data_IF_793241942336
#
_entry.id   IF_793241942336
#
_cell.length_a   1.000
_cell.length_b   1.000
_cell.length_c   1.000
_cell.angle_alpha   90.00
_cell.angle_beta   90.00
_cell.angle_gamma   90.00
#
_symmetry.space_group_name_H-M   'P 1'
#
loop_
_entity.id
_entity.type
_entity.pdbx_description
1 polymer ?
#
# COMPACT_ATOMS: atom_id res chain seq x y z
N UNK A 1 16.94 -8.25 -1.89
CA UNK A 1 16.43 -7.52 -1.07
C UNK A 1 16.12 -7.90 0.34
N UNK A 2 15.94 -6.90 1.07
CA UNK A 2 15.86 -7.06 2.35
C UNK A 2 13.82 -6.70 2.88
N UNK A 3 13.32 -6.13 2.12
CA UNK A 3 11.90 -6.13 2.48
C UNK A 3 11.57 -7.14 2.70
N UNK A 4 10.32 -7.03 3.43
CA UNK A 4 10.11 -8.23 3.61
C UNK A 4 10.09 -9.41 4.79
N UNK A 5 11.48 -9.40 4.81
CA UNK A 5 11.68 -9.96 6.16
C UNK A 5 12.17 -9.48 7.57
N UNK A 6 12.12 -10.58 8.33
CA UNK A 6 12.43 -10.07 9.82
C UNK A 6 13.52 -9.24 10.23
N UNK A 7 13.69 -8.14 10.60
CA UNK A 7 14.72 -7.16 10.63
C UNK A 7 15.98 -8.37 11.79
N UNK A 8 15.89 -8.94 12.69
CA UNK A 8 16.64 -9.76 13.27
C UNK A 8 17.32 -10.91 12.92
N UNK A 9 16.79 -11.90 11.91
CA UNK A 9 17.20 -12.47 10.79
C UNK A 9 17.95 -11.72 9.69
N UNK A 10 17.99 -10.40 9.45
CA UNK A 10 18.60 -9.66 8.50
C UNK A 10 19.92 -9.02 9.26
N UNK A 11 19.74 -8.81 10.18
CA UNK A 11 20.96 -8.39 11.26
C UNK A 11 22.01 -9.44 11.65
N UNK A 12 21.79 -11.35 11.68
CA UNK A 12 22.62 -11.71 12.40
C UNK A 12 23.47 -11.95 10.16
N UNK A 13 22.62 -12.19 9.46
CA UNK A 13 23.25 -12.42 8.18
C UNK A 13 24.09 -11.14 7.28
N UNK A 14 23.75 -9.91 8.02
CA UNK A 14 24.49 -9.00 7.69
C UNK A 14 25.75 -8.68 8.38
N UNK A 15 25.84 -9.23 9.91
CA UNK A 15 26.56 -9.47 10.55
C UNK A 15 27.93 -10.19 10.14
N UNK A 16 27.49 -11.67 9.20
CA UNK A 16 28.44 -12.14 9.03
C UNK A 16 28.98 -12.27 8.05
N UNK A 17 28.73 -11.29 7.47
CA UNK A 17 29.19 -10.88 5.96
C UNK A 17 30.17 -9.22 5.95
N UNK A 18 30.05 -8.71 7.53
CA UNK A 18 30.81 -7.52 7.82
C UNK A 18 29.86 -6.42 7.41
N UNK A 19 28.64 -6.64 6.91
CA UNK A 19 27.96 -5.19 6.46
C UNK A 19 27.05 -4.35 7.58
N UNK A 20 28.13 -3.21 7.85
CA UNK A 20 27.23 -2.37 8.95
C UNK A 20 25.74 -2.27 8.68
N UNK A 21 24.77 -2.32 10.01
CA UNK A 21 23.45 -2.34 9.86
C UNK A 21 22.85 -1.48 10.42
N UNK A 22 22.16 0.04 9.92
CA UNK A 22 21.30 0.88 10.38
C UNK A 22 19.84 0.73 10.74
N UNK A 23 19.42 0.41 11.50
CA UNK A 23 18.38 0.10 11.89
C UNK A 23 17.34 1.41 12.15
N UNK A 24 15.93 1.98 11.65
CA UNK A 24 15.55 2.73 11.95
C UNK A 24 13.92 2.25 12.13
N UNK A 25 12.99 2.83 13.23
CA UNK A 25 11.51 2.69 13.11
C UNK A 25 11.90 1.47 14.52
N UNK A 26 10.69 0.65 13.91
CA UNK A 26 10.58 -0.56 15.09
C UNK A 26 11.64 -1.11 15.26
N UNK A 27 11.98 -1.83 16.34
CA UNK A 27 12.85 -3.13 16.72
C UNK A 27 12.41 -4.06 17.11
N UNK A 28 13.02 -5.58 17.09
CA UNK A 28 12.55 -6.84 18.00
C UNK A 28 12.04 -8.26 17.19
N UNK A 29 11.57 -8.92 17.62
CA UNK A 29 11.14 -9.93 17.03
C UNK A 29 9.98 -10.06 15.95
N UNK A 30 8.89 -9.16 15.93
CA UNK A 30 7.91 -8.59 15.05
C UNK A 30 8.37 -7.24 14.62
N UNK A 31 9.69 -6.85 14.11
CA UNK A 31 10.08 -5.63 12.67
C UNK A 31 10.26 -6.18 11.87
N UNK A 32 9.61 -5.55 11.10
CA UNK A 32 9.31 -6.15 9.50
C UNK A 32 10.23 -5.06 8.95
N UNK A 33 10.95 -5.16 8.17
CA UNK A 33 11.71 -4.10 7.07
C UNK A 33 10.93 -4.22 5.97
N UNK A 34 10.67 -2.74 5.52
CA UNK A 34 9.97 -1.98 4.92
C UNK A 34 10.40 -1.17 3.88
N UNK A 35 11.32 -0.40 4.33
CA UNK A 35 12.42 0.04 3.79
C UNK A 35 14.04 -0.07 3.65
N UNK A 36 15.11 -0.25 2.63
CA UNK A 36 16.18 -0.06 2.78
C UNK A 36 16.95 1.06 1.60
N UNK A 37 18.26 1.11 2.17
CA UNK A 37 19.21 2.10 1.75
C UNK A 37 20.18 1.58 1.36
N UNK A 38 20.99 1.29 0.78
CA UNK A 38 20.92 1.30 -0.68
C UNK A 38 19.58 0.51 -1.18
N UNK A 39 19.28 0.79 -2.24
CA UNK A 39 18.05 -0.05 -2.73
C UNK A 39 18.54 -1.46 -3.66
N UNK A 40 19.86 -1.75 -4.06
CA UNK A 40 20.42 -2.94 -4.66
C UNK A 40 21.37 -3.68 -3.92
N UNK A 41 21.28 -4.62 -3.75
CA UNK A 41 22.19 -5.86 -2.43
C UNK A 41 23.85 -5.52 -2.98
N UNK A 42 23.73 -5.26 -4.30
CA UNK A 42 25.56 -4.91 -4.72
C UNK A 42 25.87 -3.78 -4.20
N UNK A 43 25.02 -2.65 -3.94
CA UNK A 43 25.96 -1.68 -4.00
C UNK A 43 26.10 -1.64 -1.70
N UNK A 44 24.59 -2.48 -1.68
CA UNK A 44 24.81 -3.23 0.05
C UNK A 44 26.27 -3.62 0.15
N UNK A 45 26.37 -4.67 -0.76
CA UNK A 45 27.91 -5.44 -0.74
C UNK A 45 29.35 -4.58 -1.37
N UNK A 46 29.24 -3.15 -2.08
CA UNK A 46 30.44 -2.49 -2.08
C UNK A 46 30.15 -1.39 -1.29
N UNK A 47 29.13 -0.89 -0.25
CA UNK A 47 29.31 0.03 -0.03
C UNK A 47 29.73 -0.37 1.95
N UNK A 48 29.26 -1.80 2.48
CA UNK A 48 29.34 -2.10 3.33
C UNK A 48 28.66 -1.74 4.16
N UNK A 49 27.09 -1.40 4.22
CA UNK A 49 26.04 -1.08 4.94
C UNK A 49 25.21 -0.44 4.53
N UNK A 50 24.02 -1.18 4.90
CA UNK A 50 22.60 -0.93 4.74
C UNK A 50 21.94 -0.45 5.58
N UNK A 51 21.05 0.62 5.19
CA UNK A 51 19.77 1.27 6.48
C UNK A 51 19.13 0.66 6.10
N UNK A 52 17.88 -0.06 7.39
CA UNK A 52 16.46 -0.66 6.84
C UNK A 52 15.51 0.48 7.94
N UNK A 53 14.35 0.52 7.36
CA UNK A 53 13.43 0.98 8.25
C UNK A 53 12.13 -0.46 8.49
N UNK A 54 12.14 -0.52 9.79
CA UNK A 54 11.18 -1.28 10.63
C UNK A 54 9.86 -1.25 10.51
N UNK A 55 8.55 -1.26 10.31
CA UNK A 55 7.28 -1.06 11.23
C UNK A 55 7.11 -2.77 11.93
N UNK A 56 6.19 -2.65 12.92
CA UNK A 56 5.36 -3.77 13.67
C UNK A 56 4.71 -4.90 12.27
N UNK A 57 4.81 -6.24 12.11
CA UNK A 57 4.41 -6.84 11.30
C UNK A 57 2.84 -6.92 10.84
N UNK A 58 2.24 -6.29 12.07
CA UNK A 58 0.85 -6.63 12.02
C UNK A 58 0.38 -4.66 11.47
N UNK A 59 1.02 -4.26 11.42
CA UNK A 59 0.85 -2.86 10.87
C UNK A 59 0.81 -2.97 9.29
N UNK A 60 1.73 -4.05 8.80
CA UNK A 60 1.37 -3.74 7.51
C UNK A 60 -0.13 -4.27 6.94
N UNK A 61 -0.45 -3.13 5.54
CA UNK A 61 -1.77 -3.56 5.09
C UNK A 61 -1.51 -4.61 3.85
N UNK A 62 -2.31 -5.72 3.89
CA UNK A 62 -1.93 -6.88 3.19
C UNK A 62 -3.43 -6.80 2.30
N UNK A 63 -3.17 -6.94 1.35
CA UNK A 63 -4.43 -6.52 -0.13
C UNK A 63 -4.52 -7.75 -0.74
N UNK A 64 -5.31 -8.30 -1.20
CA UNK A 64 -6.36 -9.46 -2.12
C UNK A 64 -6.25 -8.75 -3.73
N UNK A 65 -5.56 -8.29 -4.32
CA UNK A 65 -5.73 -7.78 -5.54
C UNK A 65 -7.02 -8.98 -6.56
N UNK A 66 -8.27 -8.22 -7.33
CA UNK A 66 -9.06 -8.53 -8.16
C UNK A 66 -8.63 -9.00 -9.25
N UNK A 67 -8.93 -10.10 -10.39
CA UNK A 67 -8.59 -10.72 -11.64
C UNK A 67 -9.54 -9.22 -12.22
N UNK A 68 -10.55 -8.66 -12.05
CA UNK A 68 -11.67 -8.10 -12.83
C UNK A 68 -11.23 -6.97 -12.81
N UNK A 69 -10.23 -5.93 -12.76
CA UNK A 69 -9.71 -4.74 -13.11
C UNK A 69 -8.50 -4.88 -13.25
N UNK A 70 -7.89 -5.24 -14.31
CA UNK A 70 -6.65 -5.42 -14.52
C UNK A 70 -5.38 -4.23 -14.87
N UNK A 71 -6.03 -3.47 -15.54
CA UNK A 71 -5.22 -1.96 -15.56
C UNK A 71 -5.54 -1.09 -14.49
N UNK A 72 -6.67 -1.27 -13.87
CA UNK A 72 -6.20 -0.30 -12.51
C UNK A 72 -5.21 -1.12 -11.67
N UNK A 73 -5.36 -2.50 -11.18
CA UNK A 73 -4.57 -3.18 -10.12
C UNK A 73 -3.25 -2.93 -10.70
N UNK A 74 -2.64 -2.68 -11.65
CA UNK A 74 -0.98 -2.39 -12.28
C UNK A 74 -1.27 -1.13 -12.00
N UNK A 75 -2.04 0.27 -12.38
CA UNK A 75 -2.35 1.20 -11.74
C UNK A 75 -1.92 1.11 -10.49
N UNK A 76 -2.52 0.74 -9.44
CA UNK A 76 -2.44 0.50 -7.95
C UNK A 76 -0.72 -0.02 -7.83
N UNK A 77 -0.52 -1.01 -8.62
CA UNK A 77 1.01 -1.50 -7.91
C UNK A 77 1.87 -0.65 -8.71
N UNK A 78 1.88 0.21 -9.82
CA UNK A 78 2.88 1.41 -10.16
C UNK A 78 2.69 1.90 -8.88
N UNK A 79 1.70 2.68 -8.72
CA UNK A 79 1.88 3.94 -7.66
C UNK A 79 2.62 3.27 -6.35
N UNK A 80 2.44 2.53 -5.85
CA UNK A 80 2.82 2.22 -4.50
C UNK A 80 3.90 1.04 -4.74
N UNK A 81 4.59 0.62 -5.87
CA UNK A 81 6.05 -0.07 -6.17
C UNK A 81 6.12 -0.97 -6.14
N UNK A 82 4.59 -1.95 -5.83
CA UNK A 82 4.48 -3.45 -6.49
C UNK A 82 4.83 -4.17 -7.18
N UNK A 83 5.35 -3.63 -8.02
CA UNK A 83 5.18 -4.04 -9.69
C UNK A 83 6.95 -4.42 -9.47
N UNK A 84 7.48 -3.62 -8.90
CA UNK A 84 9.29 -4.23 -7.94
C UNK A 84 9.77 -4.51 -6.76
N UNK A 85 8.90 -4.73 -6.30
CA UNK A 85 9.01 -4.70 -4.82
C UNK A 85 7.96 -5.22 -4.14
N UNK A 86 8.51 -6.39 -3.33
CA UNK A 86 7.38 -7.24 -2.19
C UNK A 86 6.93 -6.20 -1.28
N UNK A 87 7.00 -5.29 -0.63
CA UNK A 87 6.75 -3.86 0.10
C UNK A 87 6.45 -2.85 -0.67
N UNK A 88 5.37 -2.35 -0.71
CA UNK A 88 4.88 -1.45 -1.22
C UNK A 88 4.53 -0.13 -0.40
N UNK A 89 4.55 1.44 -1.09
CA UNK A 89 3.70 2.65 0.18
C UNK A 89 2.74 3.32 -0.80
N UNK A 90 1.98 3.49 -0.08
CA UNK A 90 0.65 4.36 -0.31
C UNK A 90 0.88 5.86 0.45
N UNK A 91 0.85 7.11 -0.11
CA UNK A 91 0.74 7.51 0.85
C UNK A 91 -0.82 8.22 1.10
N UNK A 92 -1.10 8.58 2.64
CA UNK A 92 -2.17 9.44 2.77
C UNK A 92 -2.32 11.04 2.44
N UNK A 93 -3.58 11.02 1.17
CA UNK A 93 -4.08 12.42 1.14
C UNK A 93 -4.88 13.19 2.21
N UNK A 94 -5.47 12.21 2.71
CA UNK A 94 -6.82 13.08 3.56
C UNK A 94 -7.61 11.78 4.39
N UNK A 95 -7.38 12.62 5.47
CA UNK A 95 -8.52 10.92 6.21
C UNK A 95 -9.29 12.30 7.18
N UNK A 96 -10.64 11.77 6.96
CA UNK A 96 -11.73 12.93 8.06
C UNK A 96 -12.89 11.96 8.45
N UNK A 97 -12.30 12.70 9.88
CA UNK A 97 -13.20 11.97 11.09
C UNK A 97 -14.71 11.63 11.11
N UNK A 98 -15.02 10.76 11.45
CA UNK A 98 -16.19 10.68 11.20
C UNK A 98 -16.58 9.99 10.00
N UNK A 99 -16.15 10.06 9.05
CA UNK A 99 -16.42 9.62 7.43
C UNK A 99 -16.23 8.21 6.82
N UNK A 100 -15.17 7.56 8.02
CA UNK A 100 -15.18 6.17 7.44
C UNK A 100 -14.57 5.60 6.49
N UNK A 101 -13.62 6.68 5.88
CA UNK A 101 -12.83 6.92 4.09
C UNK A 101 -11.63 6.80 4.81
N UNK A 102 -10.60 6.80 4.21
CA UNK A 102 -8.95 6.86 3.70
C UNK A 102 -8.78 7.12 2.51
N UNK A 103 -8.30 8.03 1.86
CA UNK A 103 -8.08 8.64 0.69
C UNK A 103 -6.54 8.74 0.39
N UNK A 104 -6.02 8.24 -0.39
CA UNK A 104 -4.45 8.33 -0.49
C UNK A 104 -4.19 9.17 -1.80
N UNK A 105 -3.41 9.58 -2.24
CA UNK A 105 -2.39 9.87 -3.29
C UNK A 105 -2.54 9.00 -4.50
N UNK A 106 -2.84 9.22 -5.35
CA UNK A 106 -2.70 8.95 -7.09
C UNK A 106 -1.41 9.44 -7.82
N UNK A 107 -1.60 9.05 -8.84
CA UNK A 107 -0.29 9.77 -9.72
C UNK A 107 -0.62 10.16 -11.15
N UNK A 108 -1.26 11.54 -11.47
CA UNK A 108 -1.90 12.10 -12.38
C UNK A 108 -1.32 11.44 -13.54
N UNK A 109 0.17 11.38 -13.63
CA UNK A 109 1.30 11.05 -14.71
C UNK A 109 0.63 9.44 -15.47
N UNK A 110 0.16 8.51 -14.54
CA UNK A 110 0.06 7.33 -14.66
C UNK A 110 -1.59 7.28 -14.88
N UNK A 111 -2.41 8.09 -14.07
CA UNK A 111 -4.00 7.44 -14.15
C UNK A 111 -4.49 7.77 -15.43
N UNK A 112 -4.34 8.72 -16.32
CA UNK A 112 -4.35 9.03 -17.69
C UNK A 112 -5.14 7.47 -18.40
N UNK A 113 -6.41 7.08 -19.00
CA UNK A 113 -6.86 6.47 -19.69
C UNK A 113 -7.35 5.13 -18.75
N UNK A 114 -7.41 5.14 -17.19
CA UNK A 114 -8.41 4.57 -15.94
C UNK A 114 -10.04 4.43 -16.96
N UNK A 115 -10.12 3.38 -17.50
CA UNK A 115 -11.94 3.47 -18.00
C UNK A 115 -12.56 2.37 -17.15
N UNK A 116 -13.46 2.42 -16.69
CA UNK A 116 -14.59 1.98 -15.69
C UNK A 116 -14.11 0.59 -16.17
N UNK A 117 -13.91 -0.44 -15.28
CA UNK A 117 -13.63 -1.90 -15.41
C UNK A 117 -14.62 -2.21 -14.58
N UNK A 118 -14.70 -2.72 -13.39
CA UNK A 118 -15.37 -3.55 -12.60
C UNK A 118 -16.79 -2.12 -11.47
N UNK A 119 -16.86 -1.27 -11.89
CA UNK A 119 -17.71 -0.37 -11.05
C UNK A 119 -18.82 -0.98 -10.34
N UNK A 120 -18.83 -1.10 -9.36
CA UNK A 120 -20.05 -1.60 -7.98
C UNK A 120 -21.05 -1.14 -8.54
N UNK A 121 -22.30 -1.87 -8.24
CA UNK A 121 -23.67 -2.13 -8.88
C UNK A 121 -24.31 -1.23 -7.71
N UNK A 122 -24.73 -2.24 -6.40
CA UNK A 122 -25.22 -1.83 -5.31
C UNK A 122 -24.77 -1.89 -4.00
N UNK A 123 -23.61 -1.64 -3.90
CA UNK A 123 -22.58 -1.79 -2.41
C UNK A 123 -21.12 -2.00 -2.76
N UNK A 124 -20.57 -1.07 -1.79
CA UNK A 124 -19.33 -0.98 -1.49
C UNK A 124 -19.04 -1.95 0.01
N UNK A 125 -18.08 -3.25 0.06
CA UNK A 125 -17.74 -3.42 1.29
C UNK A 125 -17.50 -2.45 2.05
N UNK A 126 -17.00 -2.60 3.53
CA UNK A 126 -16.10 -2.19 4.11
C UNK A 126 -15.12 -3.10 3.46
N UNK A 127 -13.41 -2.51 3.94
CA UNK A 127 -12.50 -3.09 3.41
C UNK A 127 -11.95 -2.92 2.03
N UNK A 128 -12.97 -2.98 1.21
CA UNK A 128 -13.07 -2.83 -0.22
C UNK A 128 -12.11 -1.77 -0.75
N UNK A 129 -11.16 -1.84 -1.54
CA UNK A 129 -9.97 -0.79 -2.31
C UNK A 129 -10.17 -0.08 -3.21
N UNK A 130 -11.23 0.75 -3.76
CA UNK A 130 -11.38 1.60 -4.77
C UNK A 130 -10.30 3.20 -5.59
N UNK A 131 -10.40 2.86 -6.94
CA UNK A 131 -9.70 3.76 -7.52
C UNK A 131 -10.79 4.78 -8.06
N UNK A 132 -10.19 5.48 -8.30
CA UNK A 132 -11.29 6.98 -9.14
C UNK A 132 -10.70 6.58 -10.48
N UNK A 133 -11.96 6.17 -11.38
CA UNK A 133 -11.40 5.97 -13.15
C UNK A 133 -12.10 7.17 -13.56
N UNK A 134 -11.56 7.52 -15.20
CA UNK A 134 -11.76 8.86 -15.81
C UNK A 134 -13.21 9.35 -15.87
N UNK A 135 -14.40 9.01 -15.46
CA UNK A 135 -15.44 9.17 -15.22
C UNK A 135 -15.84 10.33 -14.53
N UNK A 136 -14.50 10.79 -13.36
CA UNK A 136 -14.71 11.51 -12.20
C UNK A 136 -13.10 12.72 -12.46
N UNK A 137 -13.74 13.56 -12.08
CA UNK A 137 -12.06 14.95 -12.10
C UNK A 137 -11.12 14.34 -11.36
N UNK A 138 -11.30 13.83 -10.15
CA UNK A 138 -10.37 13.28 -9.55
C UNK A 138 -9.75 11.46 -9.58
N UNK A 139 -9.49 11.85 -11.14
CA UNK A 139 -8.72 9.70 -11.75
C UNK A 139 -7.26 9.86 -10.79
N UNK A 140 -7.67 8.17 -10.44
CA UNK A 140 -6.49 8.13 -9.97
C UNK A 140 -6.22 8.14 -8.49
N UNK A 141 -7.20 8.65 -7.69
CA UNK A 141 -7.50 8.43 -6.29
C UNK A 141 -7.75 7.42 -6.06
N UNK A 142 -7.13 7.05 -4.85
CA UNK A 142 -7.32 5.45 -4.23
C UNK A 142 -7.88 5.69 -2.85
N UNK A 143 -8.83 4.82 -2.39
CA UNK A 143 -9.42 4.56 -1.23
C UNK A 143 -10.45 3.49 -0.76
N UNK A 144 -10.32 3.56 1.15
CA UNK A 144 -10.72 2.38 1.54
C UNK A 144 -12.07 2.73 2.43
N UNK A 145 -13.20 2.15 2.74
CA UNK A 145 -14.00 2.79 3.74
C UNK A 145 -14.02 1.39 4.96
N UNK A 146 -14.08 2.06 5.84
CA UNK A 146 -14.00 1.08 7.46
C UNK A 146 -15.85 0.67 7.30
N UNK A 147 -16.27 0.85 6.39
CA UNK A 147 -18.10 0.69 6.77
C UNK A 147 -18.40 0.30 5.38
N UNK A 148 -19.56 -0.35 4.99
CA UNK A 148 -20.33 -0.95 3.91
C UNK A 148 -20.94 0.69 3.66
N UNK A 149 -20.81 0.81 2.41
CA UNK A 149 -21.71 2.32 1.69
C UNK A 149 -22.63 1.45 0.21
N UNK A 150 -23.72 2.54 0.40
CA UNK A 150 -24.81 1.56 -0.54
C UNK A 150 -24.67 3.19 -1.89
N UNK A 151 -24.15 4.16 -2.15
CA UNK A 151 -24.34 5.03 -2.36
C UNK A 151 -22.85 5.62 -2.79
N UNK A 152 -21.59 5.42 -2.21
CA UNK A 152 -20.65 6.30 -2.59
C UNK A 152 -19.70 5.24 -2.48
N UNK A 153 -18.42 5.08 -3.60
CA UNK A 153 -17.44 4.43 -3.76
C UNK A 153 -16.43 4.54 -2.16
N UNK A 154 -15.01 4.35 -2.69
CA UNK A 154 -14.38 4.39 -1.17
C UNK A 154 -13.28 5.79 -1.63
N UNK A 155 -13.49 6.57 -2.42
CA UNK A 155 -12.94 7.93 -2.76
C UNK A 155 -13.78 8.70 -2.64
N UNK A 156 -15.21 8.74 -1.92
CA UNK A 156 -16.31 9.71 -1.89
C UNK A 156 -17.10 9.92 -3.44
N UNK A 157 -16.65 8.99 -4.54
CA UNK A 157 -17.46 9.19 -5.90
C UNK A 157 -18.62 8.01 -5.92
N UNK A 158 -19.06 8.77 -7.26
CA UNK A 158 -20.34 7.63 -7.63
C UNK A 158 -19.36 5.88 -7.89
N UNK A 159 -20.26 5.23 -7.79
CA UNK A 159 -19.86 3.85 -8.09
C UNK A 159 -19.80 3.68 -9.70
N UNK A 160 -20.36 4.30 -10.65
CA UNK A 160 -19.23 4.46 -12.26
C UNK A 160 -18.60 4.81 -12.14
N UNK A 161 -17.86 6.06 -11.64
CA UNK A 161 -16.66 6.36 -11.47
C UNK A 161 -15.53 5.57 -10.37
N UNK A 162 -15.46 4.60 -9.97
CA UNK A 162 -14.82 3.64 -9.00
C UNK A 162 -14.89 2.43 -9.61
N UNK A 163 -13.33 2.29 -9.71
CA UNK A 163 -13.02 0.45 -9.99
C UNK A 163 -12.40 0.09 -8.51
N UNK A 164 -12.80 -1.15 -8.14
CA UNK A 164 -12.57 -1.65 -7.28
C UNK A 164 -11.19 -3.17 -7.65
N UNK A 165 -10.07 -2.85 -6.76
CA UNK A 165 -9.02 -3.15 -7.26
C UNK A 165 -8.93 -4.88 -6.10
N UNK A 166 -9.34 -4.85 -4.90
CA UNK A 166 -9.09 -5.50 -4.06
C UNK A 166 -9.75 -5.43 -2.79
N UNK A 167 -9.31 -5.86 -2.14
CA UNK A 167 -9.85 -6.50 -0.43
C UNK A 167 -8.53 -6.49 0.49
N UNK A 168 -8.48 -5.39 1.81
CA UNK A 168 -7.52 -5.53 2.87
C UNK A 168 -8.14 -6.84 3.54
N UNK A 169 -6.84 -7.72 3.21
CA UNK A 169 -7.38 -8.75 4.21
C UNK A 169 -6.85 -9.05 5.76
N UNK A 170 -5.63 -8.09 6.05
CA UNK A 170 -5.19 -7.69 7.36
C UNK A 170 -6.17 -6.85 7.74
N UNK A 171 -5.81 -6.75 9.09
CA UNK A 171 -6.80 -5.51 10.09
C UNK A 171 -7.36 -4.41 9.50
N UNK A 172 -7.98 -4.25 8.83
CA UNK A 172 -8.32 -2.75 7.94
C UNK A 172 -9.15 -1.93 9.14
N UNK A 173 -8.94 -2.29 10.60
CA UNK A 173 -9.34 -1.23 11.28
C UNK A 173 -7.72 -0.37 11.59
N UNK A 174 -6.95 -1.12 11.72
CA UNK A 174 -5.87 -0.36 11.97
C UNK A 174 -5.55 1.06 10.77
N UNK A 175 -6.31 1.00 9.46
CA UNK A 175 -5.91 2.01 8.36
C UNK A 175 -6.12 3.34 9.51
N UNK A 176 -7.32 3.36 10.28
CA UNK A 176 -8.30 4.44 10.86
C UNK A 176 -7.22 5.24 11.58
N UNK A 177 -6.73 4.98 12.16
CA UNK A 177 -5.36 5.56 12.81
C UNK A 177 -4.58 6.34 11.86
N UNK A 178 -4.40 6.25 10.70
CA UNK A 178 -3.24 6.97 10.12
C UNK A 178 -3.72 8.51 9.34
N UNK A 179 -3.09 10.10 9.66
CA UNK A 179 -3.46 10.94 9.04
C UNK A 179 -2.89 11.35 8.04
N UNK A 180 -3.67 12.81 7.39
CA UNK A 180 -2.84 13.12 6.02
C UNK A 180 -1.51 13.29 6.57
N UNK A 181 -0.73 12.85 5.16
CA UNK A 181 0.81 12.49 4.86
C UNK A 181 1.46 11.38 5.47
N UNK A 182 0.40 10.66 6.26
CA UNK A 182 1.34 9.29 6.29
C UNK A 182 1.44 8.34 5.37
N UNK A 183 2.67 7.56 5.64
CA UNK A 183 2.73 6.35 4.55
C UNK A 183 2.15 4.87 5.25
N UNK A 184 1.51 4.41 3.97
CA UNK A 184 0.81 3.13 4.50
C UNK A 184 1.81 2.15 3.69
N UNK A 185 2.19 1.32 4.61
CA UNK A 185 2.95 0.11 3.70
C UNK A 185 2.07 -0.93 3.02
N UNK A 186 2.10 -1.31 1.99
CA UNK A 186 1.44 -2.33 1.47
C UNK A 186 2.06 -3.70 0.81
N UNK A 187 1.24 -5.07 0.89
CA UNK A 187 1.97 -6.11 -0.11
C UNK A 187 0.73 -6.50 -0.78
N UNK A 188 1.12 -7.44 -1.23
CA UNK A 188 -0.18 -8.30 -2.44
C UNK A 188 0.23 -9.66 -1.15
N UNK A 189 -1.10 -9.83 -0.95
CA UNK A 189 -1.87 -11.10 -0.34
C UNK A 189 -1.17 -12.47 -1.25
N UNK A 190 -0.48 -13.61 -0.73
CA UNK A 190 -0.53 -14.74 -1.44
C UNK A 190 -1.20 -15.75 -0.68
N UNK A 191 -1.49 -16.40 -0.97
CA UNK A 191 -2.05 -17.63 -0.44
C UNK A 191 -0.94 -18.96 -0.07
#
# INVERSE_FOLDING_TARGET
>A
MLLGHNQNEIDEKLASLNIEHVKEGVTGEDALIVEQTPKYTIDILNEGKVTTKSIHKDDLCEIDFTENASRTVKYFKLVSGLLEEPIGKIKVHFSVPGMHILIFEGDSNISKGLVPENTPENIVKACEIGVTNMSAKNVGLIGVRFEDNKEFGPTAESFSSTNIVGNVVSDYSKLEKFKDGEIVYVKEFND
#
